data_IF_182892613576
#
_entry.id   IF_182892613576
#
_cell.length_a   1.000
_cell.length_b   1.000
_cell.length_c   1.000
_cell.angle_alpha   90.00
_cell.angle_beta   90.00
_cell.angle_gamma   90.00
#
_symmetry.space_group_name_H-M   'P 1'
#
loop_
_entity.id
_entity.type
_entity.pdbx_description
1 polymer ?
#
# COMPACT_ATOMS: atom_id res chain seq x y z
N UNK A 1 -14.38 -6.92 -34.61
CA UNK A 1 -14.80 -6.15 -33.28
C UNK A 1 -15.24 -6.47 -32.38
N UNK A 2 -14.50 -6.48 -31.45
CA UNK A 2 -15.03 -7.06 -29.86
C UNK A 2 -13.94 -6.07 -28.95
N UNK A 3 -14.52 -4.84 -28.45
CA UNK A 3 -13.82 -4.45 -27.36
C UNK A 3 -15.47 -4.25 -26.18
N UNK A 4 -15.34 -4.43 -25.88
CA UNK A 4 -16.30 -5.35 -24.04
C UNK A 4 -15.60 -5.63 -23.14
N UNK A 5 -14.05 -5.28 -23.14
CA UNK A 5 -13.51 -5.87 -21.72
C UNK A 5 -12.83 -4.91 -21.03
N UNK A 6 -13.37 -3.49 -20.95
CA UNK A 6 -12.77 -2.20 -20.28
C UNK A 6 -13.85 -1.87 -18.97
N UNK A 7 -14.35 -2.90 -18.43
CA UNK A 7 -15.07 -2.19 -17.37
C UNK A 7 -15.01 -3.17 -15.84
N UNK A 8 -13.51 -3.81 -15.61
CA UNK A 8 -13.33 -4.35 -14.11
C UNK A 8 -11.99 -3.71 -13.96
N UNK A 9 -11.93 -2.35 -14.56
CA UNK A 9 -10.42 -1.86 -13.95
C UNK A 9 -10.66 -1.52 -12.85
N UNK A 10 -10.31 -1.71 -12.03
CA UNK A 10 -9.36 -0.92 -10.64
C UNK A 10 -9.80 -1.42 -8.74
N UNK A 11 -11.24 -1.56 -8.79
CA UNK A 11 -11.58 -2.14 -7.15
C UNK A 11 -11.40 -3.09 -6.90
N UNK A 12 -10.70 -3.53 -5.29
CA UNK A 12 -11.10 -4.80 -4.43
C UNK A 12 -12.42 -4.65 -4.57
N UNK A 13 -12.90 -5.58 -4.58
CA UNK A 13 -14.51 -6.23 -4.56
C UNK A 13 -14.62 -6.90 -3.51
N UNK A 14 -14.31 -6.44 -2.39
CA UNK A 14 -15.28 -7.06 -1.16
C UNK A 14 -16.81 -6.79 -0.88
N UNK A 15 -16.86 -7.70 -0.73
CA UNK A 15 -18.43 -8.16 -0.47
C UNK A 15 -19.37 -7.03 0.31
N UNK A 16 -20.57 -6.62 0.23
CA UNK A 16 -21.04 -6.12 1.39
C UNK A 16 -21.41 -6.91 2.56
N UNK A 17 -21.65 -8.19 2.81
CA UNK A 17 -21.22 -9.15 3.76
C UNK A 17 -20.41 -8.54 4.82
N UNK A 18 -18.90 -9.46 3.82
CA UNK A 18 -17.55 -8.91 4.19
C UNK A 18 -17.33 -7.55 4.94
N UNK A 19 -17.92 -6.24 4.07
CA UNK A 19 -17.53 -5.17 5.18
C UNK A 19 -18.30 -4.92 6.19
N UNK A 20 -19.74 -5.81 6.26
CA UNK A 20 -20.10 -5.66 7.37
C UNK A 20 -19.45 -5.94 8.99
N UNK A 21 -19.08 -7.56 8.37
CA UNK A 21 -18.33 -7.78 9.26
C UNK A 21 -16.73 -7.71 9.93
N UNK A 22 -16.19 -6.60 8.51
CA UNK A 22 -14.82 -6.01 9.04
C UNK A 22 -15.37 -4.86 10.10
N UNK A 23 -16.63 -3.89 10.06
CA UNK A 23 -16.73 -3.11 10.81
C UNK A 23 -17.47 -3.37 12.09
N UNK A 24 -17.83 -5.36 12.23
CA UNK A 24 -18.31 -5.57 13.44
C UNK A 24 -17.55 -5.72 14.45
N UNK A 25 -16.00 -6.33 13.61
CA UNK A 25 -14.82 -6.35 14.60
C UNK A 25 -14.23 -5.13 14.88
N UNK A 26 -14.42 -4.54 13.53
CA UNK A 26 -13.10 -3.59 14.05
C UNK A 26 -13.73 -2.09 15.00
N UNK A 27 -15.18 -2.10 14.86
CA UNK A 27 -15.77 -1.18 15.83
C UNK A 27 -15.69 -1.12 17.21
N UNK A 28 -15.54 -2.30 18.12
CA UNK A 28 -15.34 -2.66 19.57
C UNK A 28 -13.56 -2.45 19.72
N UNK A 29 -12.66 -2.45 18.72
CA UNK A 29 -11.34 -2.43 18.75
C UNK A 29 -11.11 -0.91 18.73
N UNK A 30 -11.73 -0.37 17.63
CA UNK A 30 -11.53 1.14 18.04
C UNK A 30 -11.94 2.01 19.28
N UNK A 31 -13.26 1.60 19.90
CA UNK A 31 -13.58 2.14 21.03
C UNK A 31 -12.90 2.01 22.26
N UNK A 32 -11.84 0.99 22.09
CA UNK A 32 -11.20 0.72 23.16
C UNK A 32 -9.07 0.79 23.14
N UNK A 33 -9.23 1.52 21.87
CA UNK A 33 -8.20 1.86 21.16
C UNK A 33 -7.78 3.28 22.33
N UNK A 34 -6.10 3.12 22.44
CA UNK A 34 -5.25 4.15 22.69
C UNK A 34 -4.43 5.26 22.35
N UNK A 35 -4.30 6.10 22.19
CA UNK A 35 -3.80 6.50 21.39
C UNK A 35 -2.04 7.04 22.37
N UNK A 36 -0.81 6.83 21.97
CA UNK A 36 0.11 7.01 23.33
C UNK A 36 0.44 8.97 23.18
N UNK A 37 1.18 9.17 23.73
CA UNK A 37 1.96 10.58 23.58
C UNK A 37 2.78 10.62 22.23
N UNK A 38 3.57 9.47 22.06
CA UNK A 38 3.83 9.61 20.22
C UNK A 38 2.73 9.74 18.89
N UNK A 39 1.67 9.71 19.11
CA UNK A 39 0.45 9.47 18.47
C UNK A 39 0.51 8.26 17.66
N UNK A 40 1.04 6.82 18.60
CA UNK A 40 0.67 5.81 17.87
C UNK A 40 -0.24 5.08 18.76
N UNK A 41 -0.94 4.34 18.28
CA UNK A 41 -1.81 3.54 18.61
C UNK A 41 -1.41 2.15 20.22
N UNK A 42 -1.83 2.26 21.34
CA UNK A 42 -1.82 1.21 22.07
C UNK A 42 -3.02 -0.03 22.11
N UNK A 43 -2.37 -1.25 21.04
CA UNK A 43 -3.32 -2.16 20.95
C UNK A 43 -2.98 -3.29 21.55
N UNK A 44 -4.12 -3.98 22.03
CA UNK A 44 -3.74 -5.31 22.50
C UNK A 44 -4.74 -6.17 22.00
N UNK A 45 -5.04 -6.21 20.58
CA UNK A 45 -6.09 -6.74 19.75
C UNK A 45 -5.24 -7.74 19.12
N UNK A 46 -4.48 -8.57 19.10
CA UNK A 46 -3.92 -9.20 18.37
C UNK A 46 -4.89 -10.06 17.50
N UNK A 47 -5.71 -10.85 18.48
CA UNK A 47 -6.83 -12.18 18.01
C UNK A 47 -7.64 -11.33 17.21
N UNK A 48 -8.19 -10.31 17.05
CA UNK A 48 -8.94 -9.55 16.46
C UNK A 48 -8.50 -9.10 15.12
N UNK A 49 -7.10 -8.59 15.31
CA UNK A 49 -6.63 -8.21 13.85
C UNK A 49 -6.16 -9.80 12.53
N UNK A 50 -6.35 -10.85 13.48
CA UNK A 50 -6.12 -12.17 12.61
C UNK A 50 -7.49 -12.35 12.31
N UNK A 51 -8.35 -12.06 12.76
CA UNK A 51 -10.36 -12.01 12.78
C UNK A 51 -10.63 -11.28 11.84
N UNK A 52 -10.10 -10.29 11.61
CA UNK A 52 -9.91 -9.30 9.95
C UNK A 52 -9.20 -9.82 9.12
N UNK A 53 -8.15 -10.19 9.06
CA UNK A 53 -7.54 -10.79 7.79
C UNK A 53 -8.14 -11.78 7.36
N UNK A 54 -8.69 -12.86 7.92
CA UNK A 54 -9.64 -14.09 7.79
C UNK A 54 -10.85 -13.73 6.76
N UNK A 55 -11.33 -12.35 6.83
CA UNK A 55 -12.62 -12.00 6.45
C UNK A 55 -12.65 -11.76 4.88
N UNK A 56 -11.96 -11.31 4.48
CA UNK A 56 -11.84 -11.55 2.64
C UNK A 56 -11.46 -12.71 2.46
N UNK A 57 -12.29 -13.02 1.12
CA UNK A 57 -11.75 -14.31 0.00
C UNK A 57 -10.49 -14.71 0.05
N UNK A 58 -9.67 -15.62 -0.23
CA UNK A 58 -8.46 -15.91 -0.03
C UNK A 58 -8.11 -15.34 -1.22
N UNK A 59 -8.29 -15.13 -2.75
CA UNK A 59 -7.74 -14.31 -3.89
C UNK A 59 -7.61 -12.89 -3.10
N UNK A 60 -8.61 -11.85 -2.74
CA UNK A 60 -8.25 -10.97 -2.16
C UNK A 60 -6.94 -10.89 -0.78
N UNK A 61 -7.31 -11.48 0.16
CA UNK A 61 -5.93 -11.92 0.85
C UNK A 61 -5.42 -12.07 0.03
N UNK A 62 -4.88 -12.89 -0.74
CA UNK A 62 -3.15 -13.28 -1.58
C UNK A 62 -2.67 -11.76 -2.17
N UNK A 63 -4.35 -11.09 -2.85
CA UNK A 63 -3.31 -9.69 -3.39
C UNK A 63 -3.27 -8.78 -2.66
N UNK A 64 -3.79 -8.75 -1.43
CA UNK A 64 -3.47 -8.06 -0.56
C UNK A 64 -2.33 -8.47 0.69
N UNK A 65 -1.95 -9.66 0.40
CA UNK A 65 -0.52 -10.10 0.70
C UNK A 65 0.51 -9.83 0.29
N UNK A 66 0.45 -9.41 -1.33
CA UNK A 66 1.37 -9.06 -2.16
C UNK A 66 1.52 -7.66 -1.85
N UNK A 67 1.21 -6.53 -1.20
CA UNK A 67 1.34 -5.57 -0.80
C UNK A 67 1.89 -5.05 0.22
N UNK A 68 0.65 -6.10 1.26
CA UNK A 68 1.40 -4.96 2.68
C UNK A 68 1.82 -6.37 3.83
N UNK A 69 2.09 -7.49 3.23
CA UNK A 69 3.06 -8.67 4.04
C UNK A 69 2.08 -9.26 4.73
N UNK A 70 2.33 -9.54 5.28
CA UNK A 70 1.38 -11.01 6.69
C UNK A 70 -0.10 -10.71 7.16
N UNK A 71 -0.38 -9.61 7.30
CA UNK A 71 -1.46 -8.33 8.40
C UNK A 71 -1.75 -7.55 7.20
N UNK A 72 -1.79 -7.82 6.03
CA UNK A 72 -1.66 -6.26 5.20
C UNK A 72 -2.97 -5.60 5.67
N UNK A 73 -4.56 -5.97 5.84
CA UNK A 73 -5.44 -5.27 6.11
C UNK A 73 -5.62 -4.59 7.18
N UNK A 74 -4.59 -5.32 8.67
CA UNK A 74 -5.02 -4.63 9.75
C UNK A 74 -3.69 -3.70 9.76
N UNK A 75 -2.60 -3.51 8.98
CA UNK A 75 -1.94 -2.64 8.61
C UNK A 75 -2.34 -1.30 8.26
N UNK A 76 -2.71 -2.20 7.04
CA UNK A 76 -3.42 -0.60 5.93
C UNK A 76 -4.04 0.09 6.78
N UNK A 77 -5.55 -0.62 7.71
CA UNK A 77 -6.17 0.23 8.97
C UNK A 77 -5.45 1.18 9.35
N UNK A 78 -4.20 0.22 10.53
CA UNK A 78 -3.35 1.06 11.16
C UNK A 78 -2.69 2.46 10.72
N UNK A 79 -1.70 2.19 9.45
CA UNK A 79 -1.30 3.44 8.90
C UNK A 79 -2.24 4.22 8.80
N UNK A 80 -3.19 4.26 8.01
CA UNK A 80 -4.48 4.76 8.17
C UNK A 80 -4.80 5.72 9.20
N UNK A 81 -5.13 4.59 10.11
CA UNK A 81 -5.61 5.40 11.49
C UNK A 81 -4.25 6.72 11.97
N UNK A 82 -3.22 5.84 12.50
CA UNK A 82 -2.09 6.51 12.58
C UNK A 82 -2.09 7.97 12.03
N UNK A 83 -2.00 8.19 10.50
CA UNK A 83 -1.95 9.35 9.59
C UNK A 83 -2.98 10.32 10.04
N UNK A 84 -3.72 9.88 10.08
CA UNK A 84 -5.33 10.94 10.39
C UNK A 84 -4.72 11.56 12.09
N UNK A 85 -4.21 10.49 12.75
CA UNK A 85 -3.83 11.04 14.16
C UNK A 85 -3.01 12.44 14.57
N UNK A 86 -1.37 11.94 13.41
CA UNK A 86 -0.60 12.22 13.26
C UNK A 86 -0.29 14.03 12.62
N UNK A 87 -1.24 13.90 11.79
CA UNK A 87 -1.85 15.41 11.08
C UNK A 87 -2.55 16.23 12.47
N UNK A 88 -2.98 15.84 13.25
CA UNK A 88 -3.63 16.30 14.87
C UNK A 88 -3.14 16.40 16.41
N UNK A 89 -2.33 15.65 16.36
CA UNK A 89 -2.28 15.40 17.90
C UNK A 89 -0.75 15.32 18.33
N UNK A 90 0.00 16.31 18.93
CA UNK A 90 0.86 16.28 20.01
C UNK A 90 0.37 16.11 21.89
N UNK A 91 -0.74 14.91 21.62
CA UNK A 91 -0.91 15.10 23.17
C UNK A 91 0.13 14.71 24.20
N UNK A 92 0.21 15.63 25.51
CA UNK A 92 0.78 15.37 26.75
C UNK A 92 0.79 13.98 27.35
N UNK A 93 -0.43 13.36 27.13
CA UNK A 93 -0.82 11.80 27.97
C UNK A 93 -1.43 11.06 26.67
N UNK A 94 -1.43 9.91 27.27
CA UNK A 94 -2.07 8.88 26.90
C UNK A 94 -3.99 9.17 26.54
N UNK A 95 -4.14 9.73 25.88
CA UNK A 95 -5.77 9.77 25.19
C UNK A 95 -6.94 8.52 24.76
N UNK A 96 -7.76 8.02 25.02
CA UNK A 96 -8.78 7.17 24.59
C UNK A 96 -9.11 7.68 22.62
N UNK A 97 -8.59 6.80 21.65
CA UNK A 97 -8.99 7.46 20.29
C UNK A 97 -10.22 7.90 20.38
N UNK A 98 -11.29 7.48 20.40
CA UNK A 98 -12.43 8.18 20.45
C UNK A 98 -12.89 9.73 21.17
N UNK A 99 -11.56 10.06 21.97
CA UNK A 99 -11.41 11.74 22.21
C UNK A 99 -11.10 12.52 21.04
N UNK A 100 -10.36 12.08 20.39
CA UNK A 100 -9.59 12.86 18.72
C UNK A 100 -11.01 13.08 17.44
N UNK A 101 -11.07 14.21 17.39
CA UNK A 101 -11.32 14.34 16.03
C UNK A 101 -11.88 13.33 14.98
N UNK A 102 -12.68 13.45 14.47
CA UNK A 102 -13.22 11.84 13.68
C UNK A 102 -12.93 10.00 13.57
N UNK A 103 -13.16 10.43 15.09
CA UNK A 103 -13.12 9.11 15.76
C UNK A 103 -13.91 8.70 17.22
N UNK A 104 -14.57 10.18 17.34
CA UNK A 104 -16.18 10.11 18.21
C UNK A 104 -17.27 8.83 18.39
N UNK A 105 -17.29 8.48 17.10
CA UNK A 105 -18.67 7.35 16.27
C UNK A 105 -17.42 6.36 15.90
N UNK A 106 -16.91 5.99 16.89
CA UNK A 106 -16.09 3.89 16.17
C UNK A 106 -16.98 3.26 15.46
N UNK A 107 -18.54 3.68 15.09
CA UNK A 107 -19.06 2.84 14.16
C UNK A 107 -18.80 3.60 12.98
N UNK A 108 -19.13 4.89 13.28
CA UNK A 108 -19.23 5.87 11.25
C UNK A 108 -17.48 5.78 11.27
N UNK A 109 -16.55 5.58 12.53
CA UNK A 109 -15.17 5.58 11.80
C UNK A 109 -14.76 4.14 11.14
N UNK A 110 -15.24 3.34 11.31
CA UNK A 110 -14.60 1.63 11.27
C UNK A 110 -15.82 1.55 9.70
N UNK A 111 -16.65 1.85 9.75
CA UNK A 111 -17.55 2.06 7.99
C UNK A 111 -16.60 2.80 6.91
N UNK A 112 -16.06 3.84 7.63
CA UNK A 112 -15.01 5.22 6.79
C UNK A 112 -13.77 4.19 6.19
N UNK A 113 -13.18 3.88 7.06
CA UNK A 113 -11.87 2.81 6.76
C UNK A 113 -11.83 1.73 6.25
N UNK A 114 -13.27 1.07 6.25
CA UNK A 114 -13.08 -0.18 5.54
C UNK A 114 -13.68 -0.05 4.38
N UNK A 115 -14.46 0.95 3.87
CA UNK A 115 -15.02 1.62 2.72
C UNK A 115 -13.89 2.66 1.89
N UNK A 116 -12.46 3.18 2.70
CA UNK A 116 -11.74 3.31 2.23
C UNK A 116 -10.69 2.08 1.31
N UNK A 117 -10.23 1.10 2.61
CA UNK A 117 -10.09 -0.13 1.93
C UNK A 117 -10.39 -0.84 0.73
N UNK A 118 -11.43 -0.89 0.47
CA UNK A 118 -12.47 -1.22 -0.68
C UNK A 118 -11.63 -0.54 -1.95
N UNK A 119 -11.98 0.98 -1.17
CA UNK A 119 -11.56 1.72 -2.48
C UNK A 119 -10.10 1.94 -3.14
N UNK A 120 -9.01 0.70 -2.57
CA UNK A 120 -7.37 1.15 -3.31
C UNK A 120 -7.50 0.36 -4.26
N UNK A 121 -7.00 0.78 -5.34
CA UNK A 121 -6.40 0.08 -6.82
C UNK A 121 -5.88 -1.08 -6.00
N UNK A 122 -6.34 -1.80 -7.23
CA UNK A 122 -5.68 -3.40 -7.61
C UNK A 122 -4.30 -3.45 -7.19
N UNK A 123 -4.11 -2.51 -8.21
CA UNK A 123 -2.45 -2.50 -8.72
C UNK A 123 -1.69 -1.20 -8.33
N UNK A 124 -0.74 -1.10 -7.70
CA UNK A 124 -0.10 0.10 -7.79
C UNK A 124 1.59 -0.18 -8.43
N UNK A 125 1.84 0.79 -9.46
CA UNK A 125 2.81 0.79 -10.25
C UNK A 125 3.59 2.06 -9.65
N UNK A 126 4.74 1.98 -8.87
CA UNK A 126 5.67 2.59 -8.38
C UNK A 126 6.96 2.96 -9.57
N UNK A 127 6.59 4.31 -10.06
CA UNK A 127 7.92 4.71 -10.71
C UNK A 127 8.58 5.38 -10.06
N UNK A 128 9.92 4.75 -10.22
CA UNK A 128 11.05 6.16 -9.22
C UNK A 128 11.44 6.68 -10.69
N UNK A 129 11.50 8.00 -10.78
CA UNK A 129 12.39 7.96 -11.55
C UNK A 129 14.24 8.44 -11.17
N UNK A 130 14.66 7.58 -11.10
CA UNK A 130 15.68 7.75 -10.70
C UNK A 130 17.13 8.72 -11.42
N UNK A 131 17.70 9.41 -10.44
CA UNK A 131 18.73 10.75 -10.88
C UNK A 131 20.20 9.57 -11.98
N UNK A 132 20.28 10.00 -13.38
CA UNK A 132 21.13 9.55 -14.17
C UNK A 132 22.32 9.27 -13.11
N UNK A 133 22.69 9.87 -12.25
CA UNK A 133 24.03 9.55 -11.73
C UNK A 133 24.08 8.36 -10.87
N UNK A 134 22.91 8.16 -9.69
CA UNK A 134 22.46 7.04 -9.11
C UNK A 134 22.22 5.46 -10.43
N UNK A 135 21.81 6.18 -11.12
CA UNK A 135 21.55 4.79 -12.26
C UNK A 135 23.24 4.22 -12.82
N UNK A 136 24.04 4.96 -12.78
CA UNK A 136 25.46 4.22 -12.98
C UNK A 136 26.18 3.53 -11.98
N UNK A 137 25.60 3.95 -10.39
CA UNK A 137 26.16 3.26 -9.44
C UNK A 137 25.40 1.92 -8.84
N UNK A 138 24.28 1.86 -9.61
CA UNK A 138 23.22 1.00 -9.46
C UNK A 138 24.00 0.06 -10.61
N UNK A 139 24.50 0.28 -11.87
CA UNK A 139 24.77 -0.60 -12.91
C UNK A 139 26.07 -1.04 -12.02
N UNK A 140 27.03 -0.20 -11.85
CA UNK A 140 28.34 -0.69 -11.23
C UNK A 140 28.06 -2.15 -10.48
N UNK A 141 26.91 -1.58 -9.30
CA UNK A 141 27.06 -2.47 -8.36
C UNK A 141 26.14 -3.71 -8.45
N UNK A 142 25.36 -3.51 -9.41
CA UNK A 142 24.25 -4.49 -10.10
C UNK A 142 25.30 -5.57 -11.02
N UNK A 143 26.19 -5.02 -11.69
CA UNK A 143 27.16 -5.46 -12.76
C UNK A 143 28.41 -6.52 -11.89
N UNK A 144 28.75 -6.24 -10.89
CA UNK A 144 29.86 -6.59 -9.79
C UNK A 144 28.90 -7.39 -9.23
N UNK A 145 27.61 -7.40 -9.18
CA UNK A 145 26.78 -8.63 -7.63
C UNK A 145 26.22 -9.50 -9.50
N UNK A 146 26.55 -9.18 -10.18
CA UNK A 146 25.72 -10.38 -11.19
C UNK A 146 27.38 -11.55 -11.10
N UNK A 147 28.39 -10.98 -10.89
CA UNK A 147 29.78 -12.02 -11.30
C UNK A 147 29.51 -13.30 -10.21
N UNK A 148 28.76 -12.67 -8.78
CA UNK A 148 28.24 -13.69 -7.52
C UNK A 148 27.04 -13.92 -7.82
N UNK A 149 26.39 -13.88 -8.98
CA UNK A 149 25.09 -14.82 -8.94
C UNK A 149 24.97 -15.48 -10.11
N UNK A 150 26.21 -15.71 -10.77
CA UNK A 150 26.22 -16.91 -11.80
C UNK A 150 26.76 -18.60 -10.78
N UNK A 151 27.66 -18.15 -9.45
CA UNK A 151 27.42 -18.84 -8.51
C UNK A 151 26.64 -19.67 -7.63
N UNK A 152 25.13 -18.36 -7.57
CA UNK A 152 23.73 -19.08 -6.83
C UNK A 152 22.30 -18.75 -7.39
N UNK A 153 22.59 -18.62 -8.62
CA UNK A 153 21.47 -18.58 -9.74
C UNK A 153 20.85 -19.76 -10.23
N UNK A 154 21.58 -21.09 -9.49
CA UNK A 154 21.09 -22.08 -9.80
C UNK A 154 19.86 -22.67 -8.98
N UNK A 155 19.42 -21.82 -8.40
CA UNK A 155 18.54 -22.46 -6.68
C UNK A 155 17.38 -21.30 -6.56
N UNK A 156 16.84 -19.91 -7.04
CA UNK A 156 15.85 -19.63 -6.42
C UNK A 156 15.35 -18.07 -7.44
N UNK A 157 13.99 -18.45 -7.59
CA UNK A 157 13.09 -17.75 -8.37
C UNK A 157 12.97 -16.14 -8.04
N UNK A 158 13.25 -15.87 -9.68
CA UNK A 158 11.77 -14.87 -9.75
C UNK A 158 11.53 -13.55 -8.82
N UNK A 159 12.21 -12.64 -8.84
CA UNK A 159 11.79 -10.81 -8.34
C UNK A 159 11.49 -10.28 -9.60
N UNK A 160 10.46 -9.79 -10.36
CA UNK A 160 10.40 -9.03 -11.64
C UNK A 160 10.13 -8.09 -11.33
N UNK A 161 11.13 -6.98 -11.11
CA UNK A 161 11.36 -5.51 -11.43
C UNK A 161 11.51 -5.33 -13.14
N UNK A 162 10.14 -4.24 -13.44
CA UNK A 162 10.47 -4.25 -14.54
C UNK A 162 10.96 -2.81 -14.92
N UNK A 163 12.25 -2.45 -15.16
CA UNK A 163 12.82 -1.41 -15.93
C UNK A 163 12.13 -0.93 -17.48
N UNK A 164 11.56 -0.09 -17.43
CA UNK A 164 11.33 0.61 -18.82
C UNK A 164 12.36 1.52 -18.71
N UNK A 165 13.30 1.21 -19.79
CA UNK A 165 14.38 2.60 -20.58
C UNK A 165 13.86 3.18 -20.92
N UNK A 166 13.41 4.44 -20.37
CA UNK A 166 13.26 5.60 -20.86
C UNK A 166 14.27 6.23 -22.36
N UNK A 167 13.46 5.68 -23.22
CA UNK A 167 14.32 6.23 -24.79
C UNK A 167 14.84 7.66 -24.64
N UNK A 168 16.67 7.37 -24.41
CA UNK A 168 17.27 7.92 -25.49
C UNK A 168 17.56 8.00 -26.36
N UNK A 169 17.13 7.73 -27.33
CA UNK A 169 17.46 8.42 -28.59
C UNK A 169 16.52 9.31 -29.79
N UNK A 170 17.74 10.46 -29.75
CA UNK A 170 17.48 11.26 -31.48
C UNK A 170 18.45 11.96 -31.23
N UNK A 171 19.36 11.27 -31.98
CA UNK A 171 20.54 11.84 -32.65
C UNK A 171 20.31 12.86 -33.60
N UNK A 172 20.84 14.09 -33.99
CA UNK A 172 21.20 14.59 -35.09
C UNK A 172 20.56 14.38 -36.07
N UNK A 173 19.53 15.72 -36.39
CA UNK A 173 19.49 16.21 -37.68
C UNK A 173 18.40 17.75 -37.68
N UNK A 174 18.82 18.43 -37.36
CA UNK A 174 18.00 20.28 -38.12
C UNK A 174 19.13 21.10 -38.33
N UNK A 175 20.09 21.05 -39.45
CA UNK A 175 20.22 22.35 -39.90
C UNK A 175 20.18 21.83 -41.37
N UNK A 176 18.38 22.14 -41.00
CA UNK A 176 18.06 22.71 -42.67
C UNK A 176 16.80 23.47 -42.66
N UNK A 177 16.67 24.99 -41.59
CA UNK A 177 15.99 25.93 -42.12
C UNK A 177 16.58 27.35 -41.37
N UNK A 178 17.81 27.38 -41.57
CA UNK A 178 17.90 29.19 -41.88
C UNK A 178 17.73 29.79 -43.37
N UNK A 179 17.14 30.94 -43.69
CA UNK A 179 16.70 31.09 -45.00
C UNK A 179 15.62 30.94 -45.63
N UNK A 180 14.06 31.38 -45.63
CA UNK A 180 13.63 32.02 -45.98
C UNK A 180 12.42 32.47 -45.21
#
# INVERSE_FOLDING_TARGET
MNRDNDKDKGSMEISQQAKARMVDLLRPMLAKAMVDTDGDLDFDFYEECQALERIPPEKVQNQLNAMAGEQPISQILFDQIEREIGERSSAEEEVPLTSLPGFEDPEAAAVRLIESLASLPRSYTLTVRMPTQLGLLFEDTLMSWNWQRELFFASSLALRITFERANVELTRKAQFWRKN
#
